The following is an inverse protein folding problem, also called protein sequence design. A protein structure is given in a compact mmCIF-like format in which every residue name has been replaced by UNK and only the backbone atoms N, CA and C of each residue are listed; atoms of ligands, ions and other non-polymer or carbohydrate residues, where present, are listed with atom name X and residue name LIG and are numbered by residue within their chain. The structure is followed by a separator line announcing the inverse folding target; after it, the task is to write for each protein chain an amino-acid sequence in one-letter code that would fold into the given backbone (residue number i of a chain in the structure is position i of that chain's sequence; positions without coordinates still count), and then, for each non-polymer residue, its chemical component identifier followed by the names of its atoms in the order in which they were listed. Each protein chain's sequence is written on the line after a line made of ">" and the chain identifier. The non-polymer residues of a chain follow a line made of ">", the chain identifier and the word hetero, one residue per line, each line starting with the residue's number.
data_IF_853082275185
#
_entry.id   IF_853082275185
#
_cell.length_a   1.000
_cell.length_b   1.000
_cell.length_c   1.000
_cell.angle_alpha   90.00
_cell.angle_beta   90.00
_cell.angle_gamma   90.00
#
_symmetry.space_group_name_H-M   'P 1'
#
loop_
_entity.id
_entity.type
_entity.pdbx_description
1 polymer ?
#
# COMPACT_ATOMS: atom_id res chain seq x y z
N UNK A 1 43.06 -9.05 42.52
CA UNK A 1 42.75 -8.06 41.14
C UNK A 1 42.08 -8.97 40.12
N UNK A 2 40.48 -8.96 40.10
CA UNK A 2 39.83 -10.04 39.33
C UNK A 2 39.77 -8.48 38.02
N UNK A 3 39.69 -8.60 36.82
CA UNK A 3 39.55 -7.82 35.53
C UNK A 3 38.56 -8.29 35.23
N UNK A 4 37.29 -7.83 35.62
CA UNK A 4 35.71 -8.26 34.73
C UNK A 4 35.56 -7.36 33.11
N UNK A 5 35.78 -8.69 32.62
CA UNK A 5 35.87 -7.85 31.10
C UNK A 5 34.26 -7.91 30.68
N UNK A 6 34.02 -6.49 30.84
CA UNK A 6 32.55 -6.26 30.19
C UNK A 6 32.19 -6.23 28.40
N UNK A 7 31.87 -7.32 28.04
CA UNK A 7 31.36 -7.31 27.07
C UNK A 7 30.27 -6.56 26.78
N UNK A 8 30.34 -5.67 25.91
CA UNK A 8 29.36 -4.65 24.93
C UNK A 8 28.88 -5.41 24.16
N UNK A 9 27.66 -5.66 24.61
CA UNK A 9 26.73 -6.30 23.36
C UNK A 9 26.14 -5.52 22.93
N UNK A 10 26.52 -4.64 21.28
CA UNK A 10 25.90 -3.72 20.61
C UNK A 10 24.55 -4.46 20.18
N UNK A 11 23.40 -3.86 20.47
CA UNK A 11 22.01 -3.88 20.23
C UNK A 11 22.06 -3.53 18.90
N UNK A 12 22.09 -3.81 17.95
CA UNK A 12 21.50 -3.20 16.39
C UNK A 12 19.83 -3.07 16.17
N UNK A 13 19.62 -2.11 16.60
CA UNK A 13 18.03 -2.24 15.69
C UNK A 13 17.81 -2.33 14.75
N UNK A 14 17.23 -3.34 14.09
CA UNK A 14 16.89 -3.88 13.23
C UNK A 14 16.09 -3.45 12.77
N UNK A 15 16.21 -1.57 12.05
CA UNK A 15 14.76 -1.15 11.36
C UNK A 15 14.32 -2.03 10.33
N UNK A 16 13.11 -2.69 10.54
CA UNK A 16 12.45 -3.12 9.52
C UNK A 16 11.80 -1.98 8.90
N UNK A 17 11.92 -1.61 7.69
CA UNK A 17 11.47 -0.50 6.62
C UNK A 17 9.98 -0.98 6.60
N UNK A 18 9.33 -0.91 7.29
CA UNK A 18 7.99 -1.31 6.99
C UNK A 18 7.43 -0.19 6.28
N UNK A 19 6.99 -1.28 4.79
CA UNK A 19 6.31 -0.82 3.34
C UNK A 19 5.18 -0.15 3.87
N UNK A 20 4.55 0.89 4.47
CA UNK A 20 3.28 1.06 4.70
C UNK A 20 2.37 1.61 3.48
N UNK A 21 1.84 0.65 3.17
CA UNK A 21 1.08 0.59 2.05
C UNK A 21 0.00 1.17 2.35
N UNK A 22 -0.46 2.06 3.21
CA UNK A 22 -1.87 2.29 3.71
C UNK A 22 -1.70 3.97 4.07
N UNK A 23 -0.58 4.36 3.67
CA UNK A 23 -0.04 6.15 3.85
C UNK A 23 -1.09 6.66 2.28
N UNK A 24 -1.80 7.22 2.11
CA UNK A 24 -1.84 7.95 0.79
C UNK A 24 -0.80 9.27 0.40
N UNK A 25 -0.67 9.05 -0.99
CA UNK A 25 0.68 10.17 -1.16
C UNK A 25 0.00 11.36 -0.90
N UNK A 26 0.83 12.42 -0.64
CA UNK A 26 0.49 13.88 -0.07
C UNK A 26 -0.23 14.88 -0.99
N UNK A 27 -1.24 15.60 -1.38
CA UNK A 27 -2.12 16.08 -2.23
C UNK A 27 -3.33 15.18 -3.14
N UNK A 28 -2.82 13.90 -2.73
CA UNK A 28 -4.26 13.49 -3.19
C UNK A 28 -5.28 12.60 -2.25
N UNK A 29 -4.87 13.33 -0.97
CA UNK A 29 -6.22 12.83 -0.14
C UNK A 29 -7.64 13.68 -0.20
N UNK A 30 -7.51 14.59 -1.21
CA UNK A 30 -8.75 15.25 -1.77
C UNK A 30 -9.55 14.21 -3.25
N UNK A 31 -8.86 13.79 -3.57
CA UNK A 31 -8.88 13.12 -5.02
C UNK A 31 -9.98 12.41 -5.05
N UNK A 32 -10.55 11.50 -6.39
CA UNK A 32 -11.63 10.97 -6.42
C UNK A 32 -10.13 9.49 -7.20
N UNK A 33 -9.07 10.39 -7.21
CA UNK A 33 -8.05 9.25 -7.14
C UNK A 33 -6.78 9.38 -6.36
N UNK A 34 -6.92 8.20 -5.52
CA UNK A 34 -5.68 8.51 -4.84
C UNK A 34 -4.61 7.33 -5.08
N UNK A 35 -3.50 8.00 -4.75
CA UNK A 35 -2.21 7.15 -4.75
C UNK A 35 -1.57 6.69 -3.15
N UNK A 36 -0.92 5.24 -3.19
CA UNK A 36 -0.09 4.96 -2.24
C UNK A 36 0.75 4.09 -3.22
N UNK A 37 2.00 4.48 -2.04
CA UNK A 37 3.90 3.66 -2.42
C UNK A 37 3.54 2.79 -1.48
N UNK A 38 3.20 1.53 -2.43
CA UNK A 38 3.58 -0.22 -2.00
C UNK A 38 4.80 -0.57 -3.42
N UNK A 39 5.76 -1.53 -2.18
CA UNK A 39 6.16 -2.27 -3.64
C UNK A 39 5.69 -3.95 -3.49
N UNK A 40 4.66 -4.19 -2.36
CA UNK A 40 3.75 -5.65 -2.53
C UNK A 40 2.89 -5.88 -2.16
N UNK A 41 1.67 -6.09 -2.54
CA UNK A 41 0.57 -6.15 -1.43
C UNK A 41 0.09 -8.24 -1.98
N UNK A 42 0.90 -8.84 -2.40
CA UNK A 42 0.53 -10.00 -2.67
C UNK A 42 0.54 -10.97 -1.05
N UNK A 43 1.36 -10.61 -0.29
CA UNK A 43 1.19 -11.06 1.12
C UNK A 43 -0.12 -11.13 2.09
N UNK A 44 -1.11 -9.86 1.16
CA UNK A 44 -2.36 -9.27 2.36
C UNK A 44 -3.09 -10.32 2.27
N UNK A 45 -4.02 -11.22 3.29
CA UNK A 45 -4.90 -11.89 3.84
C UNK A 45 -6.35 -10.53 3.68
N UNK A 46 -7.38 -11.19 3.38
CA UNK A 46 -8.72 -10.37 3.69
C UNK A 46 -9.01 -9.50 4.43
N UNK A 47 -8.60 -9.94 5.59
CA UNK A 47 -9.26 -9.28 6.63
C UNK A 47 -7.45 -7.95 6.79
N UNK A 48 -6.64 -7.77 6.23
CA UNK A 48 -5.63 -7.11 6.33
C UNK A 48 -5.73 -6.31 5.13
N UNK A 49 -6.07 -6.75 3.81
CA UNK A 49 -6.35 -5.32 2.86
C UNK A 49 -7.83 -5.08 3.67
N UNK A 50 -9.09 -5.44 4.05
CA UNK A 50 -9.80 -4.99 4.87
C UNK A 50 -9.23 -3.39 5.76
N UNK A 51 -8.32 -3.64 6.62
CA UNK A 51 -7.55 -2.79 7.41
C UNK A 51 -6.62 -1.85 5.97
N UNK A 52 -6.33 -2.36 5.65
CA UNK A 52 -5.42 -1.21 4.46
C UNK A 52 -5.95 -0.35 4.11
N UNK A 53 -6.99 -0.91 3.52
CA UNK A 53 -8.14 -0.04 2.48
C UNK A 53 -8.87 1.16 3.46
N UNK A 54 -8.91 0.73 4.87
CA UNK A 54 -9.73 1.57 6.10
C UNK A 54 -8.61 2.72 6.66
N UNK A 55 -7.42 2.00 6.73
CA UNK A 55 -6.71 3.39 6.96
C UNK A 55 -6.68 4.22 5.72
N UNK A 56 -6.74 3.97 4.57
CA UNK A 56 -6.25 4.93 3.41
C UNK A 56 -7.67 5.82 3.48
N UNK A 57 -9.24 5.00 3.61
CA UNK A 57 -10.11 5.94 3.60
C UNK A 57 -10.51 7.25 4.77
N UNK A 58 -9.30 6.42 5.66
CA UNK A 58 -9.34 7.59 6.58
C UNK A 58 -8.37 8.79 6.75
N UNK A 59 -7.54 8.52 6.02
CA UNK A 59 -7.38 10.02 5.21
C UNK A 59 -8.04 10.49 4.28
N UNK A 60 -9.11 10.19 3.76
CA UNK A 60 -9.60 11.00 2.76
C UNK A 60 -10.53 12.29 3.09
N UNK A 61 -10.03 13.16 2.50
CA UNK A 61 -10.87 14.37 2.97
C UNK A 61 -11.60 15.22 1.73
N UNK A 62 -11.64 14.41 1.26
CA UNK A 62 -12.45 14.72 -0.15
C UNK A 62 -14.55 14.35 -0.08
N UNK A 63 -15.43 14.97 -0.58
CA UNK A 63 -16.68 14.52 -0.55
C UNK A 63 -17.22 12.65 -0.96
N UNK A 64 -18.00 12.42 -0.23
CA UNK A 64 -18.57 10.85 -0.25
C UNK A 64 -18.50 11.10 -2.01
N UNK A 65 -17.98 10.30 -2.78
CA UNK A 65 -17.83 9.52 -3.73
C UNK A 65 -17.42 8.65 -4.84
N UNK A 66 -17.29 8.10 -6.26
CA UNK A 66 -16.47 6.79 -6.60
C UNK A 66 -15.23 6.68 -6.52
N UNK A 67 -14.29 6.21 -5.37
CA UNK A 67 -12.86 6.68 -5.69
C UNK A 67 -12.15 5.40 -5.99
N UNK A 68 -11.15 5.45 -6.61
CA UNK A 68 -10.03 4.99 -7.32
C UNK A 68 -8.84 5.04 -6.46
N UNK A 69 -8.58 3.80 -6.04
CA UNK A 69 -7.05 3.68 -5.03
C UNK A 69 -5.89 2.93 -5.87
N UNK A 70 -4.92 3.69 -5.93
CA UNK A 70 -4.36 3.27 -7.36
C UNK A 70 -2.98 2.67 -6.05
N UNK A 71 -2.44 1.56 -6.04
CA UNK A 71 -1.07 1.20 -5.62
C UNK A 71 0.05 0.99 -6.12
N UNK A 72 1.36 1.95 -6.01
CA UNK A 72 2.35 2.04 -7.24
C UNK A 72 3.95 1.92 -6.44
N UNK A 73 4.60 1.34 -7.07
CA UNK A 73 6.03 0.70 -6.52
C UNK A 73 6.96 1.59 -5.95
N UNK A 74 6.64 3.09 -6.16
CA UNK A 74 7.98 3.74 -5.92
C UNK A 74 6.77 5.34 -6.07
N UNK A 75 7.83 6.42 -5.01
CA UNK A 75 7.25 7.91 -5.02
C UNK A 75 6.84 8.82 -6.23
N UNK A 76 7.86 8.46 -7.44
CA UNK A 76 8.11 8.88 -8.97
C UNK A 76 7.00 8.45 -9.92
N UNK A 77 6.55 7.41 -9.89
CA UNK A 77 4.67 7.12 -10.51
C UNK A 77 3.59 7.37 -9.64
N UNK A 78 3.50 8.39 -8.63
CA UNK A 78 2.44 8.81 -8.17
C UNK A 78 1.78 10.08 -9.38
N UNK A 79 0.82 9.89 -9.65
CA UNK A 79 -0.19 10.68 -10.48
C UNK A 79 0.60 9.69 -12.33
N UNK A 80 0.52 9.42 -12.04
CA UNK A 80 1.12 8.52 -13.43
C UNK A 80 -0.07 8.09 -14.08
N UNK A 81 -0.91 8.08 -15.26
CA UNK A 81 -1.91 6.96 -15.11
C UNK A 81 -1.37 5.83 -15.39
N UNK A 82 -2.11 4.53 -15.54
CA UNK A 82 -2.02 3.55 -15.90
C UNK A 82 -1.49 2.70 -16.81
N UNK A 83 -2.62 3.28 -18.09
CA UNK A 83 -1.35 2.61 -19.28
C UNK A 83 -0.16 3.17 -19.35
N UNK A 84 0.67 4.20 -18.91
CA UNK A 84 1.91 4.61 -18.61
C UNK A 84 2.65 3.82 -17.80
N UNK A 85 2.22 3.11 -17.08
CA UNK A 85 3.16 2.03 -16.17
C UNK A 85 3.55 0.77 -16.54
N UNK A 86 4.85 0.62 -15.98
CA UNK A 86 5.59 -0.86 -16.34
C UNK A 86 4.42 -1.77 -15.90
N UNK A 87 4.56 -3.17 -15.82
CA UNK A 87 3.61 -4.31 -14.99
C UNK A 87 3.67 -4.29 -13.94
N UNK A 88 5.18 -4.46 -13.69
CA UNK A 88 5.36 -4.19 -12.03
C UNK A 88 5.68 -3.28 -11.04
N UNK A 89 5.18 -1.57 -11.82
CA UNK A 89 5.55 -0.34 -11.48
C UNK A 89 3.73 -0.53 -11.03
N UNK A 90 2.85 -0.84 -11.03
CA UNK A 90 1.61 -1.12 -10.76
C UNK A 90 1.22 -2.40 -10.11
N UNK A 91 1.21 -1.96 -8.54
CA UNK A 91 1.13 -3.41 -7.55
C UNK A 91 -0.22 -3.68 -6.92
N UNK A 92 -1.51 -2.72 -7.60
CA UNK A 92 -2.99 -2.76 -7.42
C UNK A 92 -4.01 -1.91 -7.98
N UNK A 93 -4.90 -1.95 -7.68
CA UNK A 93 -5.98 -0.88 -7.63
C UNK A 93 -7.50 -1.36 -6.71
N UNK A 94 -7.71 -0.76 -6.42
CA UNK A 94 -8.95 -0.79 -5.35
C UNK A 94 -10.32 0.22 -6.17
N UNK A 95 -11.49 -0.24 -6.07
CA UNK A 95 -12.56 0.94 -6.60
C UNK A 95 -13.67 0.53 -5.73
N UNK A 96 -14.27 1.79 -5.19
CA UNK A 96 -15.00 1.66 -4.54
C UNK A 96 -17.03 1.06 -4.86
N UNK A 97 -16.99 1.20 -6.34
CA UNK A 97 -18.27 0.76 -6.74
C UNK A 97 -18.49 -0.53 -6.68
N UNK A 98 -17.66 -1.59 -6.91
CA UNK A 98 -17.55 -3.08 -7.03
C UNK A 98 -16.75 -3.48 -5.45
N UNK A 99 -16.13 -2.73 -4.76
CA UNK A 99 -15.69 -3.59 -3.95
C UNK A 99 -14.00 -3.98 -3.61
N UNK A 100 -13.52 -3.99 -4.89
CA UNK A 100 -12.86 -4.76 -5.11
C UNK A 100 -11.39 -4.76 -5.20
N UNK A 101 -10.53 -4.87 -4.61
CA UNK A 101 -9.11 -4.73 -4.50
C UNK A 101 -8.29 -5.96 -5.75
N UNK A 102 -7.56 -5.28 -6.59
CA UNK A 102 -6.53 -5.97 -7.28
C UNK A 102 -5.60 -5.90 -7.64
N UNK A 103 -4.71 -7.15 -7.01
CA UNK A 103 -3.44 -7.54 -6.61
C UNK A 103 -2.88 -7.80 -8.36
N UNK A 104 -1.51 -6.94 -8.41
CA UNK A 104 -0.90 -7.41 -9.86
C UNK A 104 -1.48 -7.35 -11.01
N UNK A 105 -2.69 -5.90 -11.56
CA UNK A 105 -3.87 -6.24 -12.28
C UNK A 105 -3.19 -6.93 -13.82
N UNK A 106 -2.16 -5.71 -13.91
CA UNK A 106 -1.04 -6.21 -15.32
C UNK A 106 -0.16 -7.81 -15.49
N UNK A 107 -0.22 -8.86 -14.62
CA UNK A 107 0.63 -9.74 -14.40
C UNK A 107 -0.15 -10.98 -14.12
N UNK A 108 -0.82 -11.74 -15.17
CA UNK A 108 -1.66 -12.34 -14.96
C UNK A 108 -1.32 -13.47 -14.13
N UNK A 109 -0.04 -14.02 -13.69
CA UNK A 109 0.13 -15.38 -13.25
C UNK A 109 0.01 -14.57 -11.56
N UNK A 110 0.50 -13.49 -11.35
CA UNK A 110 0.71 -12.98 -10.11
C UNK A 110 -1.28 -12.42 -9.56
N UNK A 111 -1.62 -12.50 -10.53
CA UNK A 111 -3.12 -11.21 -10.64
C UNK A 111 -4.23 -12.29 -9.35
N UNK A 112 -4.63 -11.16 -8.09
CA UNK A 112 -5.29 -11.81 -7.08
C UNK A 112 -5.91 -10.71 -6.98
N UNK A 113 -7.53 -11.29 -6.68
CA UNK A 113 -8.87 -10.07 -6.80
C UNK A 113 -9.04 -10.66 -5.06
N UNK A 114 -9.40 -9.57 -4.07
CA UNK A 114 -10.11 -9.81 -3.18
C UNK A 114 -11.57 -8.95 -3.03
N UNK A 115 -12.61 -9.20 -2.72
CA UNK A 115 -13.68 -8.67 -2.65
C UNK A 115 -13.54 -8.11 -0.97
N UNK A 116 -13.77 -6.87 -0.73
CA UNK A 116 -13.44 -6.16 0.41
C UNK A 116 -14.97 -6.21 1.16
N UNK A 117 -15.38 -6.13 2.85
CA UNK A 117 -16.41 -5.52 2.53
C UNK A 117 -16.42 -4.47 3.49
N UNK A 118 -17.56 -3.56 3.06
CA UNK A 118 -17.35 -2.03 3.61
C UNK A 118 -17.92 -2.35 5.34
N UNK A 119 -17.18 -1.25 5.68
CA UNK A 119 -16.66 -1.12 7.14
C UNK A 119 -17.99 -0.08 7.16
#
# INVERSE_FOLDING_TARGET
>A
MSRVLALFLSICPIFTLANTCDKVAEGYEISDEMYVVCSDLSHLALNEANATLKNIFEQYEGEPDEILVYFVSDEKLVGIAEDKLKPEEFVGRYYTHNSTLTIWPNIPVKRKELQLKWW
#
